data_IF_528000446537
#
_entry.id   IF_528000446537
#
_cell.length_a   1.000
_cell.length_b   1.000
_cell.length_c   1.000
_cell.angle_alpha   90.00
_cell.angle_beta   90.00
_cell.angle_gamma   90.00
#
_symmetry.space_group_name_H-M   'P 1'
#
loop_
_entity.id
_entity.type
_entity.pdbx_description
1 polymer ?
#
# COMPACT_ATOMS: atom_id res chain seq x y z
N UNK A 1 8.41 16.05 -12.36
CA UNK A 1 8.59 14.93 -10.51
C UNK A 1 7.92 13.36 -11.04
N UNK A 2 8.96 12.40 -11.15
CA UNK A 2 7.89 10.95 -10.99
C UNK A 2 6.98 10.66 -10.56
N UNK A 3 5.90 10.66 -10.83
CA UNK A 3 4.98 10.36 -9.52
C UNK A 3 5.12 8.78 -8.99
N UNK A 4 5.60 8.59 -7.89
CA UNK A 4 6.52 7.35 -7.63
C UNK A 4 4.67 6.23 -6.96
N UNK A 5 4.80 5.89 -7.49
CA UNK A 5 3.27 4.59 -7.28
C UNK A 5 3.68 3.50 -6.58
N UNK A 6 2.58 3.50 -5.74
CA UNK A 6 3.42 2.26 -4.13
C UNK A 6 2.05 1.18 -4.48
N UNK A 7 2.69 -0.61 -4.83
CA UNK A 7 1.44 -1.50 -4.58
C UNK A 7 0.24 -1.53 -3.82
N UNK A 8 0.38 -0.68 -2.81
CA UNK A 8 -0.62 -0.71 -1.57
C UNK A 8 -2.56 -0.77 -2.42
N UNK A 9 -2.18 0.01 -2.98
CA UNK A 9 -3.80 -0.02 -3.65
C UNK A 9 -3.36 -0.21 -5.07
N UNK A 10 -4.16 -0.88 -6.16
CA UNK A 10 -4.26 -0.78 -7.78
C UNK A 10 -5.53 -1.03 -7.95
N UNK A 11 -5.71 -1.22 -9.92
CA UNK A 11 -6.99 -1.57 -10.33
C UNK A 11 -6.12 -1.61 -11.81
N UNK A 12 -5.86 -3.07 -12.41
CA UNK A 12 -5.51 -3.28 -13.00
C UNK A 12 -6.44 -3.56 -14.30
N UNK A 13 -5.69 -3.13 -15.69
CA UNK A 13 -6.55 -3.48 -16.85
C UNK A 13 -5.81 -4.59 -17.34
N UNK A 14 -6.46 -5.91 -17.42
CA UNK A 14 -5.86 -7.11 -17.11
C UNK A 14 -5.43 -7.13 -18.97
N UNK A 15 -6.42 -6.72 -19.63
CA UNK A 15 -6.21 -6.66 -21.44
C UNK A 15 -5.31 -5.62 -22.17
N UNK A 16 -5.12 -4.34 -21.18
CA UNK A 16 -3.81 -3.70 -21.32
C UNK A 16 -2.16 -4.24 -21.11
N UNK A 17 -3.10 -4.96 -19.81
CA UNK A 17 -1.95 -5.50 -19.08
C UNK A 17 -1.06 -6.62 -20.27
N UNK A 18 -1.87 -7.73 -20.91
CA UNK A 18 -1.61 -8.40 -22.00
C UNK A 18 -1.39 -7.66 -22.75
N UNK A 19 -1.74 -7.17 -23.55
CA UNK A 19 -1.44 -5.93 -24.76
C UNK A 19 -0.05 -5.49 -24.93
N UNK A 20 0.09 -5.03 -23.75
CA UNK A 20 1.45 -4.28 -23.44
C UNK A 20 3.08 -5.28 -23.11
N UNK A 21 2.48 -6.85 -22.89
CA UNK A 21 3.20 -7.61 -22.25
C UNK A 21 4.77 -6.87 -21.03
N UNK A 22 3.21 -6.48 -20.62
CA UNK A 22 3.82 -5.58 -19.05
C UNK A 22 5.27 -6.78 -18.02
N UNK A 23 4.48 -8.02 -18.24
CA UNK A 23 4.96 -9.57 -17.32
C UNK A 23 6.07 -10.00 -17.76
N UNK A 24 6.05 -9.88 -19.01
CA UNK A 24 7.70 -9.89 -20.01
C UNK A 24 8.77 -9.16 -19.61
N UNK A 25 8.49 -7.53 -19.75
CA UNK A 25 9.10 -6.73 -19.60
C UNK A 25 9.40 -6.22 -18.37
N UNK A 26 8.69 -6.82 -16.94
CA UNK A 26 9.13 -6.72 -15.69
C UNK A 26 9.97 -8.05 -15.30
N UNK A 27 9.63 -9.07 -16.04
CA UNK A 27 10.83 -10.08 -15.25
C UNK A 27 12.17 -9.88 -16.21
N UNK A 28 12.27 -9.16 -17.20
CA UNK A 28 13.62 -8.63 -18.09
C UNK A 28 14.03 -7.63 -16.98
N UNK A 29 13.58 -6.01 -16.71
CA UNK A 29 13.98 -5.49 -15.02
C UNK A 29 13.88 -5.97 -13.84
N UNK A 30 13.35 -6.77 -13.24
CA UNK A 30 13.70 -7.76 -12.36
C UNK A 30 15.08 -8.44 -12.73
N UNK A 31 15.35 -9.23 -13.60
CA UNK A 31 16.52 -9.95 -14.09
C UNK A 31 17.39 -9.11 -13.96
N UNK A 32 17.77 -7.96 -14.34
CA UNK A 32 18.45 -7.05 -14.79
C UNK A 32 18.90 -6.26 -13.46
N UNK A 33 17.77 -6.44 -12.21
CA UNK A 33 18.21 -5.37 -11.08
C UNK A 33 18.76 -6.51 -10.08
N UNK A 34 18.87 -7.94 -10.56
CA UNK A 34 19.29 -9.15 -9.58
C UNK A 34 20.85 -9.14 -10.02
N UNK A 35 20.67 -9.14 -11.68
CA UNK A 35 22.21 -9.60 -12.16
C UNK A 35 23.59 -8.33 -11.34
N UNK A 36 22.36 -7.15 -11.34
CA UNK A 36 23.38 -5.56 -10.77
C UNK A 36 23.78 -5.95 -9.28
N UNK A 37 23.19 -6.40 -8.59
CA UNK A 37 23.00 -6.55 -7.65
C UNK A 37 22.47 -5.78 -6.33
N UNK A 38 21.41 -5.35 -7.24
CA UNK A 38 19.88 -4.32 -6.85
C UNK A 38 19.37 -5.29 -5.91
N UNK A 39 19.27 -6.35 -5.72
CA UNK A 39 18.16 -7.30 -5.42
C UNK A 39 18.33 -6.90 -3.30
N UNK A 40 19.19 -6.43 -3.10
CA UNK A 40 19.36 -6.33 -1.82
C UNK A 40 18.97 -4.84 -1.24
N UNK A 41 18.32 -4.07 -2.02
CA UNK A 41 18.38 -2.71 -2.11
C UNK A 41 16.39 -2.73 -1.76
N UNK A 42 16.46 -1.68 -0.52
CA UNK A 42 14.77 -1.94 0.05
C UNK A 42 14.57 -0.49 -1.51
N UNK A 43 13.55 -0.81 -2.07
CA UNK A 43 12.33 -1.41 -2.09
C UNK A 43 11.90 -2.80 -2.92
N UNK A 44 13.39 -2.96 -3.35
CA UNK A 44 13.69 -4.38 -3.82
C UNK A 44 12.74 -4.43 -5.53
N UNK A 45 11.88 -4.86 -5.45
CA UNK A 45 11.00 -5.26 -6.65
C UNK A 45 10.57 -3.62 -7.22
N UNK A 46 10.44 -2.61 -6.54
CA UNK A 46 9.50 -1.54 -6.98
C UNK A 46 10.04 -0.48 -8.00
N UNK A 47 11.67 -0.66 -8.19
CA UNK A 47 12.14 -0.01 -9.53
C UNK A 47 11.89 -0.97 -10.49
N UNK A 48 11.93 -2.17 -10.72
CA UNK A 48 11.96 -2.75 -11.92
C UNK A 48 9.94 -2.79 -12.23
N UNK A 49 9.50 -2.79 -11.43
CA UNK A 49 7.67 -2.28 -11.86
C UNK A 49 7.63 -1.13 -11.82
N UNK A 50 8.18 -0.10 -11.53
CA UNK A 50 8.24 1.34 -12.42
C UNK A 50 8.75 1.42 -13.88
N UNK A 51 9.48 0.78 -13.94
CA UNK A 51 10.43 0.97 -15.44
C UNK A 51 9.48 -0.08 -16.19
N UNK A 52 8.84 -1.37 -15.53
CA UNK A 52 7.74 -2.23 -16.44
C UNK A 52 6.17 -1.15 -16.61
N UNK A 53 6.15 -0.51 -16.02
CA UNK A 53 4.89 0.36 -15.97
C UNK A 53 5.06 1.56 -16.39
N UNK A 54 6.36 2.12 -17.08
CA UNK A 54 6.35 3.40 -17.77
C UNK A 54 5.30 3.63 -18.63
N UNK A 55 5.13 4.88 -18.54
CA UNK A 55 3.94 5.42 -19.41
C UNK A 55 2.41 4.32 -19.30
N UNK A 56 2.42 3.29 -18.59
CA UNK A 56 1.02 2.70 -18.96
C UNK A 56 0.34 3.16 -17.24
N UNK A 57 0.83 3.78 -16.38
CA UNK A 57 -0.29 4.13 -15.11
C UNK A 57 -0.68 5.78 -15.43
N UNK A 58 -2.20 5.25 -14.83
CA UNK A 58 -3.14 6.79 -14.76
C UNK A 58 -3.35 6.68 -13.22
N UNK A 59 -3.43 7.76 -13.00
CA UNK A 59 -3.96 8.44 -11.45
C UNK A 59 -4.97 7.89 -11.15
N UNK A 60 -5.86 7.78 -9.96
CA UNK A 60 -7.12 7.19 -9.47
C UNK A 60 -7.07 8.72 -8.60
N UNK A 61 -8.50 9.09 -8.61
CA UNK A 61 -8.32 10.60 -7.63
C UNK A 61 -8.83 9.97 -6.08
N UNK A 62 -7.50 10.91 -5.52
CA UNK A 62 -6.96 10.80 -4.22
C UNK A 62 -7.84 10.40 -3.15
N UNK A 63 -9.23 10.87 -3.19
CA UNK A 63 -10.48 10.13 -2.25
C UNK A 63 -10.74 8.78 -2.48
N UNK A 64 -10.34 8.26 -3.53
CA UNK A 64 -10.41 6.51 -3.22
C UNK A 64 -9.50 5.72 -2.37
N UNK A 65 -8.53 6.29 -2.11
CA UNK A 65 -7.19 5.95 -1.15
C UNK A 65 -6.22 6.78 -0.29
N UNK A 66 -6.80 6.71 0.83
CA UNK A 66 -5.67 7.04 1.96
C UNK A 66 -4.78 6.21 2.38
N UNK A 67 -3.67 7.02 2.59
CA UNK A 67 -2.07 6.28 3.14
C UNK A 67 -1.35 6.73 4.23
N UNK A 68 -0.85 6.75 4.71
CA UNK A 68 0.47 7.28 5.46
C UNK A 68 0.08 7.52 6.91
N UNK A 69 -1.32 7.41 7.34
CA UNK A 69 -1.71 7.06 8.91
C UNK A 69 -0.70 6.32 9.98
N UNK A 70 0.16 5.31 9.74
CA UNK A 70 0.97 5.30 10.68
C UNK A 70 2.40 6.18 10.46
N UNK A 71 2.40 7.45 9.91
CA UNK A 71 3.54 8.15 9.97
C UNK A 71 3.40 9.67 10.32
N UNK A 72 1.82 9.89 10.42
CA UNK A 72 1.30 10.97 10.90
C UNK A 72 0.42 11.46 11.68
N UNK A 73 -0.07 12.09 12.80
CA UNK A 73 -1.14 11.70 13.12
C UNK A 73 -2.52 12.64 11.90
N UNK A 74 -3.78 12.18 12.22
CA UNK A 74 -4.74 12.61 11.52
C UNK A 74 -5.54 13.81 11.44
N UNK A 75 -5.01 14.64 11.83
CA UNK A 75 -5.66 16.07 12.49
C UNK A 75 -5.87 17.26 11.66
N UNK A 76 -5.83 16.41 10.24
CA UNK A 76 -5.90 17.52 9.27
C UNK A 76 -7.39 16.58 8.25
N UNK A 77 -7.69 15.22 8.63
CA UNK A 77 -8.33 14.32 7.48
C UNK A 77 -8.97 13.45 7.97
N UNK A 78 -9.69 14.04 8.91
CA UNK A 78 -11.26 13.40 9.50
C UNK A 78 -12.33 12.88 8.47
N UNK A 79 -12.66 14.04 8.05
CA UNK A 79 -13.60 14.01 6.72
C UNK A 79 -13.18 13.58 5.47
N UNK A 80 -11.64 13.13 4.95
CA UNK A 80 -11.28 12.45 4.12
C UNK A 80 -11.22 11.50 4.25
N UNK A 81 -10.49 10.86 5.87
CA UNK A 81 -10.70 9.41 5.90
C UNK A 81 -12.57 8.66 6.25
N UNK A 82 -13.15 9.32 6.67
CA UNK A 82 -14.73 9.03 6.71
C UNK A 82 -15.19 8.83 4.96
N UNK A 83 -14.61 9.84 4.01
CA UNK A 83 -14.97 10.02 2.77
C UNK A 83 -13.91 8.38 1.64
N UNK A 84 -13.69 8.02 2.51
CA UNK A 84 -12.32 7.38 1.93
C UNK A 84 -13.01 6.14 1.27
N UNK A 85 -13.13 5.66 0.05
CA UNK A 85 -13.09 4.09 -0.11
C UNK A 85 -12.55 3.03 0.55
N UNK A 86 -10.97 3.24 0.20
CA UNK A 86 -10.23 2.63 0.97
C UNK A 86 -9.05 3.14 1.94
N UNK A 87 -9.09 2.39 3.25
CA UNK A 87 -7.47 3.04 3.73
C UNK A 87 -7.10 2.15 4.04
N UNK A 88 -5.87 2.00 3.60
CA UNK A 88 -4.14 1.51 3.95
C UNK A 88 -3.72 2.30 5.00
N UNK A 89 -3.63 1.47 5.99
CA UNK A 89 -2.53 1.22 7.19
C UNK A 89 -1.06 1.44 7.14
N UNK A 90 -0.81 1.94 6.52
CA UNK A 90 0.51 2.28 5.69
C UNK A 90 1.60 2.81 7.31
N UNK A 91 2.97 2.71 6.99
CA UNK A 91 3.85 2.90 7.87
C UNK A 91 3.95 2.42 9.18
N UNK A 92 4.57 2.66 10.39
CA UNK A 92 5.92 1.81 11.20
C UNK A 92 3.73 1.58 13.06
N UNK A 93 3.24 2.77 12.89
CA UNK A 93 2.30 3.22 13.51
C UNK A 93 0.95 2.30 13.37
N UNK A 94 0.55 0.81 12.61
CA UNK A 94 -0.17 0.34 12.71
C UNK A 94 -1.36 0.52 13.85
N UNK A 95 -2.51 0.35 13.80
CA UNK A 95 -3.42 0.49 14.86
C UNK A 95 -3.63 -1.12 15.50
N UNK A 96 -2.95 -1.97 15.12
CA UNK A 96 -3.15 -3.18 15.68
C UNK A 96 -2.04 -3.14 17.09
N UNK A 97 -1.08 -2.60 17.19
CA UNK A 97 -0.10 -2.02 17.55
C UNK A 97 -0.31 -0.75 18.81
N UNK A 98 0.95 -1.17 19.72
CA UNK A 98 0.46 -0.01 20.81
C UNK A 98 1.31 1.11 20.71
N UNK A 99 2.13 1.22 19.50
CA UNK A 99 2.57 2.72 18.69
C UNK A 99 1.41 3.36 17.90
N UNK A 100 0.41 2.57 18.44
CA UNK A 100 -0.54 3.08 17.18
C UNK A 100 -1.77 4.56 17.21
N UNK A 101 -1.72 4.96 16.73
CA UNK A 101 -2.27 6.62 17.27
C UNK A 101 -3.76 6.35 17.40
N UNK A 102 -4.80 6.68 18.39
CA UNK A 102 -5.79 6.64 18.90
C UNK A 102 -7.05 6.74 17.91
N UNK A 103 -6.58 8.07 16.84
CA UNK A 103 -7.73 8.54 16.19
C UNK A 103 -8.03 7.03 15.25
N UNK A 104 -6.90 6.52 14.20
CA UNK A 104 -6.69 5.73 13.44
C UNK A 104 -6.77 4.14 13.90
N UNK A 105 -6.65 4.03 15.36
CA UNK A 105 -7.15 2.90 16.14
C UNK A 105 -8.58 2.15 15.59
N UNK A 106 -9.85 3.63 15.95
CA UNK A 106 -11.01 2.91 15.97
C UNK A 106 -11.39 2.67 14.64
N UNK A 107 -10.50 3.38 13.61
CA UNK A 107 -11.17 3.12 11.97
C UNK A 107 -10.83 1.41 11.65
N UNK A 108 -9.97 0.57 13.04
CA UNK A 108 -9.43 -0.70 12.46
C UNK A 108 -10.98 -1.46 13.58
N UNK A 109 -10.52 -1.15 14.63
CA UNK A 109 -11.10 -1.65 15.63
C UNK A 109 -12.88 -2.09 15.79
N UNK A 110 -13.65 -1.28 14.40
CA UNK A 110 -14.99 -1.16 14.36
C UNK A 110 -15.28 -2.69 13.39
N UNK A 111 -14.41 -3.28 13.15
CA UNK A 111 -14.02 -4.50 11.77
C UNK A 111 -13.31 -5.40 12.62
N UNK A 112 -13.19 -5.62 13.80
CA UNK A 112 -12.12 -6.37 14.70
C UNK A 112 -13.23 -7.49 15.21
N UNK A 113 -13.12 -8.71 15.05
CA UNK A 113 -14.02 -9.32 16.14
C UNK A 113 -13.18 -9.90 17.37
N UNK A 114 -13.63 -9.38 18.45
CA UNK A 114 -12.54 -9.23 19.77
C UNK A 114 -12.80 -10.97 19.95
N UNK A 115 -14.06 -11.39 19.67
CA UNK A 115 -13.99 -12.87 20.10
C UNK A 115 -13.36 -14.08 19.54
N UNK A 116 -12.63 -13.48 18.24
CA UNK A 116 -11.80 -14.50 17.62
C UNK A 116 -10.58 -15.03 18.35
N UNK A 117 -10.21 -15.87 18.54
CA UNK A 117 -9.36 -16.70 19.25
C UNK A 117 -7.57 -15.92 18.76
N UNK A 118 -7.99 -15.82 17.60
CA UNK A 118 -6.13 -15.48 17.14
C UNK A 118 -6.34 -14.15 17.66
N UNK A 119 -7.18 -13.21 17.43
CA UNK A 119 -7.21 -11.40 17.98
C UNK A 119 -6.91 -11.89 19.43
N UNK A 120 -7.86 -12.53 20.29
CA UNK A 120 -7.25 -12.85 21.73
C UNK A 120 -5.59 -13.18 21.94
N UNK A 121 -5.46 -13.53 21.42
CA UNK A 121 -3.93 -14.57 21.59
C UNK A 121 -2.94 -13.49 21.19
N UNK A 122 -2.92 -13.06 20.11
CA UNK A 122 -1.86 -11.69 19.63
C UNK A 122 -2.14 -10.35 20.47
N UNK A 123 -2.93 -10.74 21.36
CA UNK A 123 -3.23 -9.15 22.24
C UNK A 123 -3.44 -7.93 21.25
N UNK A 124 -4.32 -8.17 20.58
CA UNK A 124 -4.53 -7.05 19.36
C UNK A 124 -5.38 -6.36 20.22
N UNK A 125 -4.96 -4.86 20.33
CA UNK A 125 -5.77 -4.27 21.27
C UNK A 125 -7.13 -3.64 20.40
N UNK A 126 -8.21 -3.89 21.19
CA UNK A 126 -9.80 -3.21 20.72
C UNK A 126 -9.98 -1.94 20.84
#
# INVERSE_FOLDING_TARGET
MVCAWLYGMNVFDLEAWRKNNITTIYHEWLKQSVDSGLDLMQPGVLPPALLAFEGQVQPIDPSWHVAGLGYRTADTRKEIVEAAAVIHFSGPAKPWLEIGFPEVRRLWNRHVNISNIFIRKCRIMG
#
